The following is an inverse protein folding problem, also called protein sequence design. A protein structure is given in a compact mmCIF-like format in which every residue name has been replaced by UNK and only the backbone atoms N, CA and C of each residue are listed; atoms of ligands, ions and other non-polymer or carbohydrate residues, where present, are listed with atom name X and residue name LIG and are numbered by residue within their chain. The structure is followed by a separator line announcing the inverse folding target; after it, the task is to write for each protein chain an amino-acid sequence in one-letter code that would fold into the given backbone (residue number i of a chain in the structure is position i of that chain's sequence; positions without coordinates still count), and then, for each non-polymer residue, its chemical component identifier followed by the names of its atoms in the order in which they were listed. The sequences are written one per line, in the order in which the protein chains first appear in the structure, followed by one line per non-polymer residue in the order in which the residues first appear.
data_IF_661001605491
#
_entry.id   IF_661001605491
#
_cell.length_a   1.000
_cell.length_b   1.000
_cell.length_c   1.000
_cell.angle_alpha   90.00
_cell.angle_beta   90.00
_cell.angle_gamma   90.00
#
_symmetry.space_group_name_H-M   'P 1'
#
loop_
_entity.id
_entity.type
_entity.pdbx_description
1 polymer ?
#
# COMPACT_ATOMS: atom_id res chain seq x y z
N UNK A 1 -10.93 15.74 -0.02
CA UNK A 1 -12.01 14.55 -0.01
C UNK A 1 -10.52 13.68 -0.19
N UNK A 2 -10.18 12.95 0.42
CA UNK A 2 -8.89 12.29 0.12
C UNK A 2 -9.23 11.55 -0.97
N UNK A 3 -7.87 11.76 -1.91
CA UNK A 3 -7.53 10.80 -3.21
C UNK A 3 -7.98 9.50 -2.85
N UNK A 4 -9.04 8.48 -2.27
CA UNK A 4 -8.50 6.93 -2.43
C UNK A 4 -9.27 6.95 -3.78
N UNK A 5 -8.35 5.96 -4.52
CA UNK A 5 -8.67 5.44 -5.73
C UNK A 5 -10.13 4.52 -5.74
N UNK A 6 -10.60 4.03 -6.86
CA UNK A 6 -11.95 3.41 -6.60
C UNK A 6 -12.21 1.90 -5.83
N UNK A 7 -11.39 1.42 -5.27
CA UNK A 7 -11.07 0.50 -4.39
C UNK A 7 -10.52 0.58 -2.97
N UNK A 8 -10.55 1.94 -2.81
CA UNK A 8 -9.74 2.41 -1.16
C UNK A 8 -8.25 2.42 -1.34
N UNK A 9 -7.69 1.78 -2.60
CA UNK A 9 -6.33 2.42 -2.62
C UNK A 9 -5.28 3.05 -1.95
N UNK A 10 -4.71 2.89 -1.18
CA UNK A 10 -3.52 4.19 -0.79
C UNK A 10 -2.88 3.70 -1.51
N UNK A 11 -1.49 4.78 -1.63
CA UNK A 11 -0.14 4.91 -2.30
C UNK A 11 0.65 4.06 -1.44
N UNK A 12 0.48 3.29 -0.54
CA UNK A 12 1.03 2.09 -0.25
C UNK A 12 0.35 0.69 -1.24
N UNK A 13 -0.24 0.84 -1.16
CA UNK A 13 -1.02 -0.48 -2.28
C UNK A 13 -0.75 -0.40 -3.89
N UNK A 14 -0.62 0.67 -4.09
CA UNK A 14 0.19 1.10 -5.47
C UNK A 14 1.82 0.47 -5.64
N UNK A 15 2.45 1.08 -4.91
CA UNK A 15 3.77 1.08 -4.44
C UNK A 15 4.09 -0.26 -4.34
N UNK A 16 3.53 -1.20 -3.30
CA UNK A 16 3.58 -2.89 -2.98
C UNK A 16 3.26 -3.38 -4.53
N UNK A 17 2.36 -2.47 -5.39
CA UNK A 17 1.92 -3.36 -6.72
C UNK A 17 3.25 -3.62 -7.76
N UNK A 18 3.66 -1.92 -7.80
CA UNK A 18 4.24 -1.76 -8.71
C UNK A 18 5.90 -2.28 -8.68
N UNK A 19 6.12 -3.27 -7.40
CA UNK A 19 7.45 -3.76 -6.62
C UNK A 19 8.61 -2.97 -6.14
N UNK A 20 7.89 -1.84 -5.81
CA UNK A 20 9.38 -0.64 -5.58
C UNK A 20 9.14 -0.29 -3.94
N UNK A 21 9.98 -1.26 -3.17
CA UNK A 21 10.37 -0.97 -1.87
C UNK A 21 10.71 0.47 -1.40
N UNK A 22 11.93 1.07 -2.47
CA UNK A 22 12.04 2.61 -2.11
C UNK A 22 11.06 3.39 -2.08
N UNK A 23 9.81 3.32 -2.68
CA UNK A 23 8.76 3.87 -2.35
C UNK A 23 7.76 3.52 -1.06
N UNK A 24 7.49 2.28 -1.10
CA UNK A 24 7.02 1.84 0.69
C UNK A 24 7.55 2.51 1.47
N UNK A 25 9.21 2.60 1.57
CA UNK A 25 9.74 3.10 2.81
C UNK A 25 9.93 4.87 2.76
N UNK A 26 9.76 5.19 1.51
CA UNK A 26 9.76 6.84 1.65
C UNK A 26 8.18 7.07 1.88
N UNK A 27 7.00 6.32 1.75
CA UNK A 27 5.72 6.41 1.94
C UNK A 27 5.44 6.17 3.41
N UNK A 28 6.30 5.07 4.02
CA UNK A 28 6.08 4.75 5.39
C UNK A 28 6.27 5.88 6.29
N UNK A 29 7.89 6.59 5.72
CA UNK A 29 8.07 8.06 6.17
C UNK A 29 7.43 9.21 6.69
N UNK A 30 6.11 9.02 5.30
CA UNK A 30 5.51 10.07 5.47
C UNK A 30 4.41 9.90 6.03
N UNK A 31 4.26 9.26 7.00
CA UNK A 31 3.60 8.72 7.86
C UNK A 31 2.16 7.92 7.70
N UNK A 32 2.13 7.18 6.64
CA UNK A 32 1.36 6.64 6.00
C UNK A 32 1.41 4.95 6.57
N UNK A 33 -0.51 4.85 6.94
CA UNK A 33 -0.81 3.63 7.30
C UNK A 33 -0.44 2.55 6.97
N UNK A 34 0.70 1.10 7.34
CA UNK A 34 0.81 0.29 6.35
C UNK A 34 -0.51 -0.81 6.75
N UNK A 35 -0.84 -0.37 7.85
CA UNK A 35 -2.20 -1.53 8.21
C UNK A 35 -4.03 -0.97 7.34
N UNK A 36 -3.95 0.38 6.60
CA UNK A 36 -5.13 0.80 6.14
C UNK A 36 -5.14 -0.61 5.04
N UNK A 37 -6.52 -1.21 5.03
CA UNK A 37 -7.71 -2.14 4.70
C UNK A 37 -7.84 -1.34 3.38
N UNK A 38 -7.49 -1.87 1.91
CA UNK A 38 -8.21 -1.68 1.28
C UNK A 38 -10.02 -2.00 0.62
N UNK A 39 -10.39 -2.09 -0.15
CA UNK A 39 -12.03 -2.31 0.03
C UNK A 39 -12.37 -4.10 -0.42
N UNK A 40 -11.36 -4.70 -0.72
CA UNK A 40 -10.71 -5.80 -0.68
C UNK A 40 -10.68 -6.32 0.56
N UNK A 41 -10.53 -5.67 1.90
CA UNK A 41 -9.87 -6.39 3.33
C UNK A 41 -8.53 -6.19 2.92
N UNK A 42 -8.08 -6.02 1.44
CA UNK A 42 -6.33 -6.11 2.06
C UNK A 42 -5.40 -5.03 2.34
N UNK A 43 -4.39 -5.22 2.72
CA UNK A 43 -3.37 -4.42 3.69
C UNK A 43 -2.23 -4.18 2.24
N UNK A 44 -1.39 -2.65 2.79
CA UNK A 44 -0.10 -3.09 1.65
C UNK A 44 0.87 -4.47 1.97
N UNK A 45 1.26 -4.15 3.16
CA UNK A 45 1.92 -5.08 3.59
C UNK A 45 1.18 -6.62 3.72
N UNK A 46 -0.19 -6.61 3.51
CA UNK A 46 -0.39 -8.11 3.29
C UNK A 46 -0.35 -8.42 1.71
N UNK A 47 -1.00 -7.66 0.54
CA UNK A 47 -0.32 -7.45 -0.80
C UNK A 47 0.96 -7.83 -1.18
N UNK A 48 2.24 -7.12 -0.14
CA UNK A 48 3.77 -7.27 -0.62
C UNK A 48 4.04 -8.44 -0.28
N UNK A 49 3.25 -9.45 0.59
CA UNK A 49 3.42 -10.90 1.49
C UNK A 49 2.76 -12.11 0.42
N UNK A 50 1.71 -10.90 0.20
CA UNK A 50 1.32 -11.93 -1.37
C UNK A 50 2.13 -12.21 -2.85
N UNK A 51 3.17 -10.95 -2.83
CA UNK A 51 3.50 -10.81 -4.21
C UNK A 51 5.26 -11.52 -4.10
N UNK A 52 5.16 -11.94 -2.68
CA UNK A 52 6.88 -12.10 -2.35
C UNK A 52 7.90 -11.03 -2.77
N UNK A 53 7.00 -10.13 -2.38
CA UNK A 53 8.23 -8.90 -1.13
C UNK A 53 8.61 -8.98 0.01
N UNK A 54 9.23 -9.61 -0.29
CA UNK A 54 9.93 -9.97 1.05
C UNK A 54 11.02 -8.86 1.84
#
# INVERSE_FOLDING_TARGET
MGEKDYDNRTALHVAVSLNKPEIVAYLLQCGLDPNEKDDFGMTPIGEARRRGLE
#
